data_IF_676731586774
#
_entry.id   IF_676731586774
#
_cell.length_a   1.000
_cell.length_b   1.000
_cell.length_c   1.000
_cell.angle_alpha   90.00
_cell.angle_beta   90.00
_cell.angle_gamma   90.00
#
_symmetry.space_group_name_H-M   'P 1'
#
loop_
_entity.id
_entity.type
_entity.pdbx_description
1 polymer ?
#
# COMPACT_ATOMS: atom_id res chain seq x y z
N UNK A 1 1.32 39.35 22.35
CA UNK A 1 1.68 38.82 20.69
C UNK A 1 2.23 37.27 21.08
N UNK A 2 2.96 36.97 22.30
CA UNK A 2 3.23 35.70 22.37
C UNK A 2 2.04 34.53 22.07
N UNK A 3 0.77 34.64 22.27
CA UNK A 3 -0.37 33.47 22.07
C UNK A 3 -0.67 33.75 20.51
N UNK A 4 -0.15 34.69 19.77
CA UNK A 4 -0.08 34.06 18.26
C UNK A 4 0.66 33.85 17.79
N UNK A 5 1.61 33.46 18.14
CA UNK A 5 3.16 32.97 17.61
C UNK A 5 2.84 31.27 18.06
N UNK A 6 2.37 31.26 19.01
CA UNK A 6 1.71 29.80 19.03
C UNK A 6 0.77 29.25 18.00
N UNK A 7 0.08 29.66 17.42
CA UNK A 7 -0.57 28.88 16.36
C UNK A 7 -0.12 29.02 15.14
N UNK A 8 1.51 29.33 14.73
CA UNK A 8 2.24 28.68 14.02
C UNK A 8 2.14 27.54 14.20
N UNK A 9 2.38 26.48 15.39
CA UNK A 9 2.84 25.23 15.59
C UNK A 9 1.67 24.56 15.03
N UNK A 10 0.34 24.70 15.18
CA UNK A 10 -0.64 23.25 14.59
C UNK A 10 -0.46 23.66 13.10
N UNK A 11 -0.41 25.00 12.31
CA UNK A 11 -0.21 25.52 11.39
C UNK A 11 0.48 24.70 10.15
N UNK A 12 1.76 24.65 10.79
CA UNK A 12 2.94 23.70 9.89
C UNK A 12 2.66 22.51 10.34
N UNK A 13 2.39 21.89 11.73
CA UNK A 13 2.21 20.64 12.11
C UNK A 13 1.01 19.77 10.50
N UNK A 14 0.22 20.39 10.33
CA UNK A 14 -1.09 21.06 9.66
C UNK A 14 -1.04 20.63 8.20
N UNK A 15 -0.03 21.64 7.94
CA UNK A 15 0.90 21.51 6.15
C UNK A 15 1.51 20.54 6.16
N UNK A 16 2.46 20.25 7.13
CA UNK A 16 3.15 18.86 6.89
C UNK A 16 2.62 17.84 6.49
N UNK A 17 1.38 17.37 7.70
CA UNK A 17 0.88 16.36 7.53
C UNK A 17 -0.08 16.36 5.92
N UNK A 18 -0.73 17.37 5.68
CA UNK A 18 -1.12 17.17 4.50
C UNK A 18 -0.03 17.12 3.05
N UNK A 19 0.85 17.68 3.09
CA UNK A 19 2.17 17.15 2.39
C UNK A 19 2.10 15.74 1.80
N UNK A 20 2.17 15.14 3.49
CA UNK A 20 2.92 13.45 3.62
C UNK A 20 1.31 12.72 3.02
N UNK A 21 0.09 13.12 3.35
CA UNK A 21 -1.10 13.01 3.14
C UNK A 21 -1.42 12.52 1.59
N UNK A 22 -1.01 13.54 0.56
CA UNK A 22 -0.42 13.89 -0.44
C UNK A 22 0.48 12.76 -0.91
N UNK A 23 1.41 12.61 -0.28
CA UNK A 23 3.11 11.94 -0.92
C UNK A 23 2.49 10.37 -0.82
N UNK A 24 1.43 10.11 0.14
CA UNK A 24 1.04 8.41 0.37
C UNK A 24 -0.20 8.63 -0.45
N UNK A 25 -1.18 9.18 -1.01
CA UNK A 25 -1.56 9.23 -1.97
C UNK A 25 -1.42 8.90 -3.43
N UNK A 26 -0.21 9.91 -3.65
CA UNK A 26 0.61 9.81 -5.15
C UNK A 26 1.89 8.99 -5.38
N UNK A 27 2.24 8.18 -4.33
CA UNK A 27 3.63 7.90 -4.51
C UNK A 27 3.20 6.33 -5.57
N UNK A 28 4.70 6.51 -6.34
CA UNK A 28 4.58 5.21 -7.53
C UNK A 28 3.79 6.19 -8.98
N UNK A 29 3.10 7.28 -8.78
CA UNK A 29 2.23 7.82 -9.52
C UNK A 29 3.12 8.09 -11.49
N UNK A 30 4.18 7.78 -11.26
CA UNK A 30 5.12 7.83 -12.14
C UNK A 30 6.33 7.37 -12.14
N UNK A 31 6.91 6.86 -13.13
CA UNK A 31 8.75 6.50 -12.66
C UNK A 31 9.25 7.87 -12.11
N UNK A 32 9.88 7.14 -11.32
CA UNK A 32 11.34 8.27 -10.16
C UNK A 32 10.52 8.94 -9.43
N UNK A 33 9.41 8.70 -8.55
CA UNK A 33 8.21 9.24 -8.17
C UNK A 33 8.17 8.16 -6.89
N UNK A 34 8.59 8.80 -6.07
CA UNK A 34 8.18 7.70 -4.15
C UNK A 34 8.39 6.02 -4.75
N UNK A 35 8.73 5.39 -5.39
CA UNK A 35 8.47 4.30 -6.03
C UNK A 35 8.89 2.88 -4.88
N UNK A 36 9.64 3.68 -4.02
CA UNK A 36 10.16 2.88 -2.66
C UNK A 36 8.95 3.12 -1.22
N UNK A 37 7.56 3.95 -1.82
CA UNK A 37 7.04 4.36 -0.87
C UNK A 37 5.63 3.49 -0.87
N UNK A 38 5.72 1.94 -1.51
CA UNK A 38 4.39 1.11 -1.89
C UNK A 38 4.11 0.63 -0.14
N UNK A 39 2.60 0.77 -1.12
CA UNK A 39 2.08 -0.15 0.26
C UNK A 39 2.26 -1.66 0.52
N UNK A 40 2.79 -2.51 -0.05
CA UNK A 40 3.37 -3.69 0.05
C UNK A 40 3.99 -4.05 -1.49
N UNK A 41 4.84 -4.83 -1.86
CA UNK A 41 6.27 -5.02 -2.76
C UNK A 41 5.95 -6.72 -2.59
N UNK A 42 5.87 -7.36 -4.30
CA UNK A 42 5.90 -8.45 -4.31
C UNK A 42 7.44 -8.91 -5.48
N UNK A 43 8.01 -9.91 -4.64
CA UNK A 43 9.24 -10.10 -5.16
C UNK A 43 9.23 -11.78 -6.10
N UNK A 44 9.36 -11.17 -7.66
CA UNK A 44 8.76 -12.54 -8.41
C UNK A 44 9.69 -12.92 -9.22
N UNK A 45 11.15 -12.79 -8.56
CA UNK A 45 12.14 -13.04 -9.31
C UNK A 45 12.81 -14.52 -9.55
N UNK A 46 12.28 -15.06 -8.41
CA UNK A 46 12.54 -16.55 -8.15
C UNK A 46 11.57 -17.26 -8.30
N UNK A 47 10.52 -17.00 -9.17
CA UNK A 47 9.27 -17.67 -9.56
C UNK A 47 9.81 -18.70 -10.82
N UNK A 48 9.34 -20.08 -10.29
CA UNK A 48 9.88 -21.06 -11.38
C UNK A 48 11.35 -22.10 -10.74
N UNK A 49 11.83 -21.29 -10.03
CA UNK A 49 13.73 -21.50 -9.47
C UNK A 49 12.97 -22.84 -8.83
N UNK A 50 11.98 -22.55 -7.51
CA UNK A 50 11.72 -23.98 -6.43
C UNK A 50 10.80 -25.11 -7.26
N UNK A 51 10.03 -24.57 -8.08
CA UNK A 51 9.40 -25.83 -9.17
C UNK A 51 10.61 -26.76 -9.91
N UNK A 52 11.45 -26.45 -9.86
CA UNK A 52 12.43 -27.06 -10.66
C UNK A 52 13.44 -28.51 -9.77
N UNK A 53 13.33 -27.90 -8.56
CA UNK A 53 14.21 -28.18 -7.55
C UNK A 53 13.15 -29.76 -7.05
N UNK A 54 11.96 -29.49 -7.07
CA UNK A 54 11.26 -31.02 -6.39
C UNK A 54 11.34 -31.90 -7.76
N UNK A 55 11.24 -31.53 -8.60
CA UNK A 55 12.01 -33.13 -9.44
C UNK A 55 12.79 -33.75 -8.98
N UNK A 56 14.24 -33.36 -8.66
CA UNK A 56 15.50 -34.24 -8.48
C UNK A 56 15.34 -34.83 -7.34
N UNK A 57 14.22 -35.24 -6.60
CA UNK A 57 13.69 -35.94 -5.34
C UNK A 57 12.48 -37.08 -5.49
N UNK A 58 12.31 -37.72 -6.39
CA UNK A 58 11.56 -38.79 -6.98
C UNK A 58 11.59 -39.76 -6.29
N UNK A 59 11.91 -39.69 -4.92
CA UNK A 59 11.44 -41.09 -4.52
C UNK A 59 10.04 -41.18 -4.18
N UNK A 60 9.77 -42.22 -5.32
CA UNK A 60 7.97 -42.83 -5.41
C UNK A 60 7.84 -42.81 -4.16
N UNK A 61 7.03 -42.18 -3.82
CA UNK A 61 5.43 -42.88 -3.00
C UNK A 61 4.71 -41.27 -2.60
N UNK A 62 3.51 -41.17 -3.16
CA UNK A 62 2.22 -41.63 -2.96
C UNK A 62 1.49 -40.86 -3.85
N UNK A 63 0.57 -41.72 -4.02
CA UNK A 63 -0.82 -41.43 -4.73
C UNK A 63 -1.30 -39.83 -4.00
N UNK A 64 -1.58 -39.15 -4.18
CA UNK A 64 -2.40 -38.31 -4.53
C UNK A 64 -2.61 -37.17 -5.64
N UNK A 65 -3.29 -37.17 -6.48
CA UNK A 65 -4.32 -36.68 -8.04
C UNK A 65 -4.41 -35.27 -7.33
N UNK A 66 -3.59 -34.29 -6.36
CA UNK A 66 -4.08 -33.02 -5.97
C UNK A 66 -4.29 -32.55 -7.76
N UNK A 67 -5.96 -33.08 -8.15
CA UNK A 67 -7.03 -32.20 -9.14
C UNK A 67 -7.07 -30.97 -8.82
N UNK A 68 -6.50 -30.02 -8.38
CA UNK A 68 -6.44 -28.93 -7.91
C UNK A 68 -6.35 -27.53 -8.72
N UNK A 69 -6.66 -26.79 -9.01
CA UNK A 69 -5.97 -25.26 -9.70
C UNK A 69 -4.50 -25.24 -9.53
N UNK A 70 -3.92 -25.48 -8.86
CA UNK A 70 -2.45 -25.44 -8.93
C UNK A 70 -1.78 -26.68 -9.65
N UNK A 71 -1.94 -27.51 -9.38
CA UNK A 71 -1.71 -28.52 -10.98
C UNK A 71 -1.72 -28.63 -11.98
N UNK A 72 -2.78 -28.32 -12.75
CA UNK A 72 -2.69 -27.78 -13.90
C UNK A 72 -2.30 -26.75 -14.82
N UNK A 73 -1.88 -25.92 -13.28
CA UNK A 73 -0.85 -24.71 -13.86
C UNK A 73 0.68 -25.37 -14.31
N UNK A 74 0.91 -26.50 -12.78
CA UNK A 74 2.47 -26.91 -13.28
C UNK A 74 2.42 -27.57 -14.08
N UNK A 75 1.29 -28.64 -14.56
CA UNK A 75 1.47 -29.15 -15.84
C UNK A 75 2.03 -28.31 -17.01
N UNK A 76 0.89 -26.72 -17.14
CA UNK A 76 1.36 -26.49 -18.17
C UNK A 76 3.00 -25.75 -18.78
N UNK A 77 3.13 -25.07 -17.11
CA UNK A 77 4.78 -24.54 -16.81
C UNK A 77 5.60 -25.48 -17.47
N UNK A 78 5.35 -26.98 -16.92
CA UNK A 78 6.14 -28.32 -17.09
C UNK A 78 6.49 -28.41 -18.39
N UNK A 79 5.26 -28.36 -19.27
CA UNK A 79 5.04 -28.57 -21.16
C UNK A 79 5.70 -26.83 -21.71
N UNK A 80 5.85 -25.57 -20.81
CA UNK A 80 6.38 -24.59 -21.42
C UNK A 80 8.20 -24.91 -21.45
N UNK A 81 7.86 -25.57 -19.86
CA UNK A 81 9.55 -25.58 -19.41
C UNK A 81 10.73 -26.80 -20.48
N UNK A 82 10.05 -27.60 -21.01
CA UNK A 82 10.27 -29.10 -21.68
C UNK A 82 10.56 -28.23 -23.28
N UNK A 83 10.05 -27.49 -23.95
CA UNK A 83 10.31 -26.83 -25.19
C UNK A 83 11.26 -25.80 -24.98
N UNK A 84 11.50 -25.35 -24.01
CA UNK A 84 12.76 -24.16 -23.49
C UNK A 84 13.78 -25.02 -23.28
N UNK A 85 13.40 -26.35 -22.61
CA UNK A 85 15.22 -26.85 -22.44
C UNK A 85 15.30 -27.75 -23.58
N UNK A 86 14.40 -28.21 -24.06
CA UNK A 86 15.11 -28.78 -25.93
C UNK A 86 16.04 -27.94 -26.51
N UNK A 87 15.97 -26.47 -26.28
CA UNK A 87 16.75 -25.31 -27.04
C UNK A 87 18.28 -24.88 -26.29
N UNK A 88 18.49 -25.36 -25.06
CA UNK A 88 19.51 -24.32 -24.15
C UNK A 88 20.48 -26.20 -24.14
N UNK A 89 21.62 -25.71 -23.47
CA UNK A 89 22.34 -27.01 -23.25
C UNK A 89 22.53 -26.93 -21.24
N UNK A 90 21.30 -27.29 -20.45
CA UNK A 90 20.91 -27.56 -19.13
C UNK A 90 22.37 -26.41 -17.91
N UNK A 91 21.63 -25.82 -17.79
CA UNK A 91 22.46 -24.77 -16.86
C UNK A 91 21.08 -24.40 -16.42
N UNK A 92 20.06 -25.31 -15.25
CA UNK A 92 18.94 -25.13 -14.60
C UNK A 92 18.40 -23.50 -14.07
N UNK A 93 19.65 -22.96 -14.06
CA UNK A 93 19.21 -21.33 -13.68
C UNK A 93 18.51 -20.03 -14.68
N UNK A 94 19.74 -20.80 -15.97
CA UNK A 94 19.03 -19.92 -16.99
C UNK A 94 17.94 -20.28 -17.69
N UNK A 95 17.55 -21.85 -17.84
CA UNK A 95 15.85 -21.94 -17.85
C UNK A 95 14.75 -21.34 -17.36
N UNK A 96 14.88 -21.32 -15.99
CA UNK A 96 14.02 -19.99 -15.04
C UNK A 96 13.94 -18.92 -15.84
N UNK A 97 15.32 -18.25 -15.61
CA UNK A 97 15.34 -16.80 -15.77
C UNK A 97 14.78 -16.33 -17.59
N UNK A 98 14.99 -17.56 -18.55
CA UNK A 98 14.54 -17.40 -20.18
C UNK A 98 12.70 -17.67 -20.25
N UNK A 99 12.86 -18.78 -19.45
CA UNK A 99 11.17 -18.75 -18.90
C UNK A 99 10.23 -16.94 -18.40
N UNK A 100 11.07 -17.21 -17.66
CA UNK A 100 10.32 -15.60 -16.96
C UNK A 100 10.47 -14.37 -17.88
N UNK A 101 11.76 -14.27 -18.81
CA UNK A 101 11.93 -13.09 -19.87
C UNK A 101 10.88 -13.85 -21.26
N UNK A 102 10.46 -14.81 -21.45
CA UNK A 102 9.84 -15.39 -22.49
C UNK A 102 8.49 -15.34 -22.03
N UNK A 103 7.65 -15.20 -21.04
CA UNK A 103 6.17 -14.69 -20.62
C UNK A 103 6.30 -13.46 -20.22
N UNK A 104 7.26 -12.31 -19.65
CA UNK A 104 7.52 -10.99 -19.68
C UNK A 104 7.00 -10.84 -18.77
N UNK A 105 7.02 -11.73 -17.47
CA UNK A 105 6.71 -11.33 -15.90
C UNK A 105 8.22 -10.39 -15.30
N UNK A 106 7.88 -9.49 -14.83
CA UNK A 106 8.48 -8.29 -13.80
C UNK A 106 9.29 -9.62 -12.57
N UNK A 107 10.26 -8.53 -12.12
CA UNK A 107 11.04 -9.26 -11.04
C UNK A 107 10.44 -8.89 -9.91
N UNK A 108 10.06 -7.71 -9.80
CA UNK A 108 8.93 -7.25 -8.77
C UNK A 108 7.97 -6.41 -9.18
N UNK A 109 6.70 -6.40 -8.35
CA UNK A 109 5.94 -5.16 -8.66
C UNK A 109 5.25 -4.80 -6.90
N UNK A 110 5.25 -3.20 -7.31
CA UNK A 110 4.79 -2.79 -5.83
C UNK A 110 3.78 -1.87 -5.80
N UNK A 111 2.85 -1.89 -5.17
CA UNK A 111 1.88 -1.87 -4.91
C UNK A 111 1.61 -0.35 -4.20
N UNK A 112 1.44 0.93 -4.99
CA UNK A 112 1.38 2.06 -4.31
C UNK A 112 -0.78 2.34 -3.98
N UNK A 113 -0.61 3.49 -3.61
CA UNK A 113 -2.56 3.82 -2.90
C UNK A 113 -3.13 3.94 -4.83
N UNK A 114 -2.70 4.70 -5.55
CA UNK A 114 -3.55 5.03 -7.19
C UNK A 114 -2.38 4.48 -8.04
N UNK A 115 -1.36 4.20 -7.89
CA UNK A 115 -0.50 3.41 -9.01
C UNK A 115 -0.08 2.20 -8.40
N UNK A 116 0.51 1.52 -9.47
CA UNK A 116 0.98 -0.13 -9.80
C UNK A 116 2.11 -0.12 -10.50
N UNK A 117 3.51 -0.38 -9.58
CA UNK A 117 4.76 -0.01 -10.51
C UNK A 117 5.49 -1.66 -10.75
N UNK A 118 6.50 -1.24 -11.75
CA UNK A 118 6.61 -2.94 -11.82
C UNK A 118 8.10 -3.22 -12.75
N UNK A 119 9.05 -3.69 -12.24
CA UNK A 119 10.39 -3.48 -12.87
C UNK A 119 11.45 -4.67 -12.68
N UNK A 120 12.90 -4.32 -12.61
CA UNK A 120 13.92 -5.57 -12.82
C UNK A 120 14.81 -4.82 -11.41
N UNK A 121 15.30 -5.99 -11.25
CA UNK A 121 16.11 -5.54 -9.94
C UNK A 121 17.80 -4.73 -11.16
N UNK A 122 18.69 -4.24 -10.44
CA UNK A 122 19.99 -3.68 -11.01
C UNK A 122 21.16 -4.21 -9.39
N UNK A 123 22.55 -4.49 -9.80
CA UNK A 123 22.50 -5.33 -11.33
C UNK A 123 21.70 -6.65 -12.17
N UNK A 124 21.41 -7.34 -10.19
CA UNK A 124 20.80 -8.50 -10.85
C UNK A 124 20.10 -8.80 -9.19
N UNK A 125 19.28 -9.72 -9.14
CA UNK A 125 18.13 -9.67 -7.79
C UNK A 125 18.69 -10.52 -7.11
N UNK A 126 20.15 -11.73 -7.15
CA UNK A 126 20.97 -12.00 -6.54
C UNK A 126 21.71 -11.48 -5.75
N UNK A 127 22.13 -10.53 -6.28
CA UNK A 127 23.24 -9.79 -5.74
C UNK A 127 22.68 -8.54 -4.57
N UNK A 128 23.97 -8.61 -3.51
CA UNK A 128 23.59 -8.01 -1.82
C UNK A 128 23.48 -6.50 -2.74
N UNK A 129 21.90 -5.87 -1.93
CA UNK A 129 21.96 -4.78 -1.96
C UNK A 129 21.74 -3.81 -3.37
N UNK A 130 20.89 -4.99 -3.77
CA UNK A 130 20.73 -5.07 -5.65
C UNK A 130 19.19 -3.86 -5.65
N UNK A 131 19.29 -2.63 -5.88
CA UNK A 131 18.67 -1.58 -6.62
C UNK A 131 17.55 -2.03 -7.08
N UNK A 132 16.32 -0.94 -7.26
CA UNK A 132 15.36 -1.20 -8.07
C UNK A 132 15.56 -0.44 -9.60
N UNK A 133 15.22 -1.30 -10.85
CA UNK A 133 15.01 -0.71 -11.97
C UNK A 133 14.01 -0.58 -12.39
N UNK A 134 12.82 0.60 -12.45
CA UNK A 134 11.29 1.04 -12.74
C UNK A 134 11.49 0.86 -14.18
N UNK A 135 10.40 -0.21 -14.64
CA UNK A 135 10.21 -0.41 -15.99
C UNK A 135 8.88 0.27 -16.26
N UNK A 136 7.62 0.14 -15.69
CA UNK A 136 6.38 0.58 -15.81
C UNK A 136 5.77 1.14 -14.32
N UNK A 137 5.16 2.00 -14.88
CA UNK A 137 3.86 2.56 -13.40
C UNK A 137 2.65 2.87 -14.00
N UNK A 138 1.90 1.60 -13.71
CA UNK A 138 0.35 2.18 -13.95
C UNK A 138 -0.75 2.46 -13.34
N UNK A 139 -1.56 3.49 -13.72
CA UNK A 139 -2.54 4.05 -12.99
C UNK A 139 -3.62 3.39 -12.82
N UNK A 140 -4.41 2.89 -11.93
CA UNK A 140 -5.31 2.09 -12.03
C UNK A 140 -6.22 2.71 -10.60
N UNK A 141 -7.45 2.32 -10.94
CA UNK A 141 -9.02 2.82 -10.23
C UNK A 141 -8.27 1.85 -8.78
N UNK A 142 -8.30 2.12 -7.92
CA UNK A 142 -8.59 1.45 -6.40
C UNK A 142 -9.72 0.22 -6.27
N UNK A 143 -10.41 0.03 -7.04
CA UNK A 143 -11.59 -0.65 -7.08
C UNK A 143 -11.48 -1.72 -8.23
N UNK A 144 -10.69 -1.64 -9.22
CA UNK A 144 -10.23 -2.71 -10.27
C UNK A 144 -8.86 -3.25 -9.87
N UNK A 145 -8.19 -3.06 -9.19
CA UNK A 145 -6.65 -3.04 -9.37
C UNK A 145 -6.49 -4.79 -9.29
N UNK A 146 -6.96 -5.33 -8.63
CA UNK A 146 -6.81 -7.08 -8.30
C UNK A 146 -8.26 -7.53 -8.95
N UNK A 147 -8.92 -6.77 -10.39
CA UNK A 147 -9.83 -7.72 -10.78
C UNK A 147 -9.09 -8.61 -11.71
N UNK A 148 -8.33 -9.25 -11.19
CA UNK A 148 -7.72 -10.32 -11.80
C UNK A 148 -8.75 -11.27 -12.90
N UNK A 149 -9.67 -11.32 -12.55
CA UNK A 149 -10.32 -12.47 -13.88
C UNK A 149 -10.44 -11.20 -14.66
N UNK A 150 -10.52 -10.08 -15.30
CA UNK A 150 -10.83 -9.53 -16.44
C UNK A 150 -9.55 -9.54 -17.21
N UNK A 151 -8.28 -9.07 -16.15
CA UNK A 151 -7.40 -9.01 -17.21
C UNK A 151 -6.38 -10.02 -17.10
N UNK A 152 -6.70 -11.44 -16.43
CA UNK A 152 -5.98 -12.81 -17.05
C UNK A 152 -7.02 -13.10 -17.73
N UNK A 153 -8.22 -13.43 -18.30
CA UNK A 153 -8.69 -13.66 -18.66
C UNK A 153 -8.03 -13.46 -20.45
N UNK A 154 -8.06 -12.34 -19.87
CA UNK A 154 -7.59 -11.12 -21.47
C UNK A 154 -6.32 -11.87 -21.45
N UNK A 155 -4.97 -11.91 -20.86
CA UNK A 155 -3.72 -12.62 -20.55
C UNK A 155 -3.83 -13.94 -21.21
N UNK A 156 -4.39 -14.46 -20.57
CA UNK A 156 -4.43 -16.02 -21.34
C UNK A 156 -5.02 -16.35 -22.35
N UNK A 157 -5.98 -15.48 -22.93
CA UNK A 157 -6.18 -15.95 -24.34
C UNK A 157 -5.55 -15.73 -25.18
N UNK A 158 -4.44 -14.03 -24.88
CA UNK A 158 -3.61 -13.93 -26.15
C UNK A 158 -2.08 -14.45 -25.12
N UNK A 159 -2.08 -15.52 -24.31
CA UNK A 159 -0.51 -14.96 -23.81
C UNK A 159 -0.41 -17.40 -24.18
N UNK A 160 0.68 -17.44 -23.95
CA UNK A 160 1.18 -18.81 -24.62
C UNK A 160 0.95 -20.08 -24.24
N UNK A 161 -0.01 -19.64 -23.47
CA UNK A 161 -1.00 -20.88 -22.13
C UNK A 161 -1.99 -21.20 -22.91
N UNK A 162 -2.54 -20.20 -23.68
CA UNK A 162 -3.83 -20.73 -24.38
C UNK A 162 -5.07 -21.15 -23.32
N UNK A 163 -5.53 -20.48 -21.95
CA UNK A 163 -6.66 -21.12 -21.17
C UNK A 163 -7.67 -20.03 -20.90
N UNK A 164 -8.85 -20.51 -20.71
CA UNK A 164 -9.51 -19.06 -19.69
C UNK A 164 -10.13 -19.44 -18.40
N UNK A 165 -9.87 -18.72 -17.23
CA UNK A 165 -10.03 -19.01 -15.59
C UNK A 165 -11.35 -20.46 -15.86
N UNK A 166 -12.37 -20.30 -16.25
CA UNK A 166 -12.75 -21.96 -16.08
C UNK A 166 -12.55 -23.12 -16.16
N UNK A 167 -11.22 -23.15 -17.17
CA UNK A 167 -10.11 -24.32 -17.36
C UNK A 167 -9.55 -24.80 -16.35
N UNK A 168 -9.52 -23.98 -15.66
CA UNK A 168 -8.08 -23.93 -14.38
C UNK A 168 -8.95 -24.54 -12.66
N UNK A 169 -10.32 -24.16 -13.21
CA UNK A 169 -11.33 -24.50 -11.70
C UNK A 169 -10.73 -23.41 -10.56
N UNK A 170 -10.62 -22.05 -10.92
CA UNK A 170 -10.48 -21.60 -10.00
C UNK A 170 -10.87 -21.47 -8.35
N UNK A 171 -10.33 -21.36 -7.62
CA UNK A 171 -10.62 -21.74 -6.25
C UNK A 171 -11.33 -20.28 -5.62
N UNK A 172 -12.45 -20.50 -4.93
CA UNK A 172 -12.92 -19.52 -4.63
C UNK A 172 -12.36 -18.46 -3.05
N UNK A 173 -11.80 -18.87 -2.19
CA UNK A 173 -10.85 -18.78 -1.68
C UNK A 173 -9.52 -17.46 -1.80
N UNK A 174 -9.41 -17.50 -3.45
CA UNK A 174 -8.05 -16.92 -3.71
C UNK A 174 -9.16 -15.78 -4.31
N UNK A 175 -10.12 -15.67 -4.67
CA UNK A 175 -11.47 -15.03 -5.29
C UNK A 175 -11.72 -13.62 -4.56
N UNK A 176 -11.93 -14.25 -2.98
CA UNK A 176 -12.19 -14.10 -1.61
C UNK A 176 -11.31 -13.05 -0.87
N UNK A 177 -9.88 -13.39 -1.15
CA UNK A 177 -8.92 -13.03 -0.93
C UNK A 177 -8.69 -11.66 -1.69
N UNK A 178 -8.45 -11.66 -2.93
CA UNK A 178 -8.81 -10.54 -4.08
C UNK A 178 -10.18 -9.71 -4.09
N UNK A 179 -11.08 -9.71 -3.68
CA UNK A 179 -11.84 -9.01 -3.25
C UNK A 179 -11.72 -8.30 -1.94
N UNK A 180 -11.46 -9.18 -1.02
CA UNK A 180 -10.70 -8.31 0.29
C UNK A 180 -9.91 -7.47 0.30
N UNK A 181 -9.13 -7.34 -0.68
CA UNK A 181 -7.77 -6.72 -1.17
C UNK A 181 -8.17 -6.08 -2.08
N UNK A 182 -9.04 -5.74 -2.71
CA UNK A 182 -9.91 -4.80 -3.69
C UNK A 182 -11.06 -4.08 -2.48
N UNK A 183 -11.30 -4.27 -2.29
CA UNK A 183 -12.22 -3.73 -0.89
C UNK A 183 -11.27 -2.57 0.05
N UNK A 184 -10.24 -3.58 0.66
CA UNK A 184 -8.86 -2.64 1.73
C UNK A 184 -8.70 -1.58 0.61
N UNK A 185 -8.28 -1.29 -0.60
CA UNK A 185 -7.53 -0.42 -1.38
C UNK A 185 -8.49 0.28 -1.45
N UNK A 186 -10.07 -0.11 -2.00
CA UNK A 186 -10.47 1.10 -1.99
C UNK A 186 -11.00 2.19 -1.16
N UNK A 187 -11.11 0.99 0.10
CA UNK A 187 -11.64 1.80 1.24
C UNK A 187 -10.36 3.11 1.55
N UNK A 188 -8.88 2.19 1.82
CA UNK A 188 -7.47 2.94 1.59
C UNK A 188 -7.54 4.51 0.97
N UNK A 189 -8.10 4.39 -0.58
CA UNK A 189 -7.94 5.60 -1.12
C UNK A 189 -8.82 6.40 -0.54
N UNK A 190 -9.89 5.60 -0.06
CA UNK A 190 -11.26 7.22 0.27
C UNK A 190 -10.90 7.96 1.45
N UNK A 191 -10.23 6.84 2.64
CA UNK A 191 -9.64 7.25 3.52
C UNK A 191 -8.37 8.54 3.35
N UNK A 192 -7.44 8.27 2.66
CA UNK A 192 -6.78 9.12 2.05
C UNK A 192 -7.22 10.53 1.50
N UNK A 193 -7.69 10.09 0.84
CA UNK A 193 -8.54 11.53 0.02
C UNK A 193 -9.46 12.36 0.97
N UNK A 194 -10.25 11.87 1.89
CA UNK A 194 -10.93 12.56 3.46
C UNK A 194 -9.67 13.50 4.20
N UNK A 195 -8.29 12.45 4.17
CA UNK A 195 -7.21 13.06 5.19
C UNK A 195 -6.98 14.14 4.63
N UNK A 196 -6.60 13.81 3.03
CA UNK A 196 -5.85 15.34 2.24
C UNK A 196 -6.85 16.41 2.79
N UNK A 197 -8.52 16.17 2.24
CA UNK A 197 -9.19 16.96 2.19
C UNK A 197 -9.11 17.69 3.70
N UNK A 198 -9.63 16.77 4.98
CA UNK A 198 -9.67 17.93 6.35
C UNK A 198 -8.62 18.31 6.10
N UNK A 199 -7.30 17.72 6.72
CA UNK A 199 -5.94 18.34 7.04
C UNK A 199 -5.86 19.42 6.17
N UNK A 200 -5.83 19.78 4.79
CA UNK A 200 -5.53 20.87 4.02
C UNK A 200 -6.39 21.80 4.65
N UNK A 201 -8.04 21.49 5.00
CA UNK A 201 -8.89 22.67 5.04
C UNK A 201 -8.11 22.90 6.62
N UNK A 202 -8.17 22.48 7.52
CA UNK A 202 -7.28 22.55 8.83
C UNK A 202 -6.19 23.03 8.81
N UNK A 203 -5.58 23.46 7.84
CA UNK A 203 -3.95 24.04 7.38
C UNK A 203 -4.60 25.50 6.77
N UNK A 204 -5.57 25.75 6.55
CA UNK A 204 -6.70 26.93 5.94
C UNK A 204 -7.14 27.50 6.79
N UNK A 205 -7.53 26.79 7.80
CA UNK A 205 -8.26 27.35 8.94
C UNK A 205 -7.56 27.58 9.94
N UNK A 206 -6.14 27.05 10.54
CA UNK A 206 -4.90 27.67 11.18
C UNK A 206 -4.31 28.78 10.65
N UNK A 207 -4.33 29.14 9.35
CA UNK A 207 -3.58 30.17 8.94
C UNK A 207 -4.41 31.20 8.99
N UNK A 208 -5.87 31.06 8.98
CA UNK A 208 -7.05 31.72 9.42
C UNK A 208 -7.11 32.44 10.68
N UNK A 209 -6.68 31.60 11.42
CA UNK A 209 -6.81 31.80 13.12
C UNK A 209 -5.86 32.77 13.02
N UNK A 210 -4.67 32.65 12.64
CA UNK A 210 -3.58 33.94 12.83
C UNK A 210 -4.11 35.36 13.00
N UNK A 211 -5.21 35.37 12.03
CA UNK A 211 -5.92 37.07 11.98
C UNK A 211 -6.91 36.68 12.61
N UNK A 212 -7.77 36.32 13.13
CA UNK A 212 -8.55 36.15 13.73
C UNK A 212 -9.11 35.43 14.96
N UNK A 213 -7.78 35.27 16.05
CA UNK A 213 -7.42 34.57 16.82
C UNK A 213 -8.16 34.80 18.20
N UNK A 214 -8.97 35.95 18.50
CA UNK A 214 -10.20 36.32 19.21
C UNK A 214 -11.69 35.48 19.17
N UNK A 215 -11.52 35.10 17.65
CA UNK A 215 -12.99 34.18 17.75
C UNK A 215 -12.84 33.18 18.06
N UNK A 216 -13.92 32.65 19.49
CA UNK A 216 -14.10 31.26 19.36
C UNK A 216 -14.64 30.56 18.30
N UNK A 217 -15.65 31.16 17.34
CA UNK A 217 -15.74 29.97 16.40
C UNK A 217 -14.83 29.73 15.25
N UNK A 218 -13.51 30.22 14.92
CA UNK A 218 -12.44 29.36 14.46
C UNK A 218 -11.26 28.61 15.29
N UNK A 219 -11.48 28.81 16.28
CA UNK A 219 -10.66 27.71 17.29
C UNK A 219 -11.69 26.56 17.53
N UNK A 220 -12.99 26.99 17.33
CA UNK A 220 -13.86 25.53 17.18
C UNK A 220 -13.87 24.59 15.82
N UNK A 221 -14.10 25.81 15.03
CA UNK A 221 -13.65 24.98 13.62
C UNK A 221 -12.30 24.27 13.43
N UNK A 222 -11.43 24.77 13.73
CA UNK A 222 -9.70 24.19 14.11
C UNK A 222 -10.15 22.44 14.66
N UNK A 223 -11.02 22.74 16.01
CA UNK A 223 -10.74 21.54 16.73
C UNK A 223 -11.46 20.39 15.78
N UNK A 224 -12.65 20.90 15.53
CA UNK A 224 -13.21 19.79 14.72
C UNK A 224 -12.30 19.36 13.35
N UNK A 225 -11.99 20.01 12.27
CA UNK A 225 -10.88 19.62 11.06
C UNK A 225 -9.81 18.90 11.37
N UNK A 226 -9.09 19.40 12.75
CA UNK A 226 -7.97 18.65 12.89
C UNK A 226 -8.50 17.66 13.73
N UNK A 227 -9.29 17.27 14.60
CA UNK A 227 -9.53 16.27 15.18
C UNK A 227 -10.33 15.09 13.29
N UNK A 228 -11.42 15.88 12.99
CA UNK A 228 -11.32 14.55 11.46
C UNK A 228 -10.46 14.23 11.20
N UNK A 229 -9.55 14.70 10.74
CA UNK A 229 -7.65 14.83 9.90
C UNK A 229 -7.47 13.77 10.56
N UNK A 230 -7.07 13.47 12.30
CA UNK A 230 -6.44 13.23 12.68
C UNK A 230 -7.05 11.69 12.68
N UNK A 231 -8.24 11.43 13.41
CA UNK A 231 -9.48 10.32 13.21
C UNK A 231 -9.29 9.68 12.09
N UNK A 232 -9.19 9.79 10.63
CA UNK A 232 -9.49 9.69 9.37
C UNK A 232 -7.61 8.90 8.97
N UNK A 233 -7.09 9.35 9.09
CA UNK A 233 -5.16 9.13 9.42
C UNK A 233 -5.23 8.14 10.33
N UNK A 234 -5.46 8.16 11.50
CA UNK A 234 -5.18 6.72 12.25
C UNK A 234 -5.61 5.39 11.77
N UNK A 235 -7.27 5.59 11.38
CA UNK A 235 -8.14 4.70 10.36
C UNK A 235 -7.49 4.61 9.61
N UNK A 236 -7.14 5.14 8.49
CA UNK A 236 -5.98 4.42 7.00
C UNK A 236 -4.90 4.14 7.56
N UNK A 237 -4.17 4.69 8.85
CA UNK A 237 -3.03 4.28 9.24
C UNK A 237 -3.01 2.54 9.72
N UNK A 238 -3.52 2.25 10.16
CA UNK A 238 -4.60 0.80 10.90
C UNK A 238 -4.65 -0.19 9.63
N UNK A 239 -5.61 0.38 8.87
CA UNK A 239 -6.23 -0.27 7.64
C UNK A 239 -5.28 -0.91 7.12
N UNK A 240 -4.27 -0.46 6.63
CA UNK A 240 -2.98 -0.37 5.55
C UNK A 240 -2.16 -1.36 6.40
N UNK A 241 -2.17 -1.03 7.94
CA UNK A 241 -0.91 -1.74 8.27
C UNK A 241 -1.88 -3.50 8.95
N UNK A 242 -2.82 -3.26 8.79
CA UNK A 242 -3.34 -4.93 9.08
C UNK A 242 -3.49 -5.41 7.64
N UNK A 243 -4.46 -4.99 6.58
CA UNK A 243 -4.32 -5.35 5.09
C UNK A 243 -2.87 -5.42 4.75
N UNK A 244 -2.03 -4.79 5.00
CA UNK A 244 -0.56 -5.20 4.35
C UNK A 244 -0.07 -6.66 5.03
N UNK A 245 0.02 -6.45 6.25
CA UNK A 245 0.08 -7.92 7.18
C UNK A 245 -0.75 -9.04 6.46
N UNK A 246 -1.59 -8.80 6.35
CA UNK A 246 -2.68 -9.85 6.07
C UNK A 246 -2.31 -10.68 4.97
N UNK A 247 -2.03 -9.71 3.95
CA UNK A 247 -2.00 -9.97 2.62
C UNK A 247 -0.48 -10.74 2.30
N UNK A 248 0.72 -9.97 3.11
CA UNK A 248 1.75 -10.03 2.68
C UNK A 248 1.94 -11.92 3.38
N UNK A 249 1.33 -11.94 4.61
CA UNK A 249 1.30 -13.31 5.29
C UNK A 249 0.57 -14.61 4.38
N UNK A 250 -0.68 -14.15 3.99
CA UNK A 250 -1.06 -14.90 2.76
C UNK A 250 -0.45 -15.36 1.73
N UNK A 251 0.07 -14.44 1.10
CA UNK A 251 0.92 -14.60 -0.01
C UNK A 251 2.20 -15.19 0.06
N UNK A 252 2.96 -15.10 1.37
CA UNK A 252 4.12 -15.73 1.67
C UNK A 252 3.55 -17.30 2.13
N UNK A 253 2.68 -17.67 2.32
CA UNK A 253 2.44 -19.16 2.73
C UNK A 253 1.79 -19.83 1.42
N UNK A 254 1.33 -19.44 0.36
CA UNK A 254 0.97 -19.79 -0.82
C UNK A 254 2.28 -19.82 -1.73
N UNK A 255 3.27 -18.80 -1.59
CA UNK A 255 4.31 -18.04 -2.62
C UNK A 255 5.62 -18.65 -2.36
N UNK A 256 5.70 -19.40 -1.10
CA UNK A 256 6.90 -20.00 -0.74
C UNK A 256 7.52 -21.21 -1.60
N UNK A 257 6.51 -21.84 -2.31
CA UNK A 257 6.63 -22.93 -3.08
C UNK A 257 6.75 -23.10 -4.41
N UNK A 258 6.73 -21.75 -5.06
CA UNK A 258 6.46 -20.76 -6.13
C UNK A 258 7.48 -19.97 -6.70
N UNK A 259 8.44 -19.52 -4.85
CA UNK A 259 9.34 -18.59 -5.06
C UNK A 259 8.85 -17.41 -5.00
N UNK A 260 7.64 -16.97 -4.85
CA UNK A 260 6.70 -15.77 -4.58
C UNK A 260 6.84 -15.21 -3.60
N UNK A 261 7.47 -13.99 -2.96
CA UNK A 261 7.61 -13.21 -1.74
C UNK A 261 7.68 -11.77 -1.73
N UNK A 262 6.30 -11.78 -0.36
CA UNK A 262 5.53 -10.49 -0.34
C UNK A 262 6.26 -9.95 1.02
N UNK A 263 6.52 -8.64 0.76
CA UNK A 263 6.48 -7.62 2.09
C UNK A 263 5.83 -6.28 2.06
N UNK A 264 5.87 -6.03 2.88
CA UNK A 264 5.11 -4.70 3.60
C UNK A 264 6.01 -3.52 3.00
N UNK A 265 5.47 -2.19 2.69
CA UNK A 265 6.29 -0.92 2.79
C UNK A 265 6.57 -0.31 3.69
N UNK A 266 7.55 -0.86 4.20
CA UNK A 266 7.64 0.33 5.92
C UNK A 266 8.35 1.99 5.22
N UNK A 267 8.93 2.58 4.31
CA UNK A 267 8.78 3.26 4.27
C UNK A 267 7.28 4.47 3.85
N UNK A 268 6.69 3.57 3.61
CA UNK A 268 5.25 4.02 3.68
C UNK A 268 4.47 3.91 4.68
N UNK A 269 4.32 3.05 5.97
CA UNK A 269 4.34 3.34 6.80
C UNK A 269 4.54 4.03 7.75
N UNK A 270 5.82 4.42 7.61
CA UNK A 270 6.28 5.43 8.50
C UNK A 270 5.59 6.69 7.69
N UNK A 271 5.51 7.06 6.79
CA UNK A 271 4.90 8.44 6.43
C UNK A 271 3.51 8.55 6.80
N UNK A 272 2.45 7.14 6.76
CA UNK A 272 1.39 7.21 7.00
C UNK A 272 1.44 7.16 8.52
N UNK A 273 1.52 7.22 9.63
CA UNK A 273 2.36 6.95 10.66
C UNK A 273 2.82 8.50 11.28
N UNK A 274 3.33 9.16 10.46
CA UNK A 274 4.00 10.45 10.82
C UNK A 274 2.71 11.83 10.84
N UNK A 275 2.00 11.31 9.40
CA UNK A 275 1.15 12.01 9.20
C UNK A 275 -0.11 12.16 10.11
N UNK A 276 -0.69 10.97 10.56
CA UNK A 276 -1.33 10.69 11.28
C UNK A 276 -0.93 11.38 13.16
N UNK A 277 0.29 11.22 13.54
CA UNK A 277 0.81 11.40 14.75
C UNK A 277 0.56 12.96 14.65
N UNK A 278 1.24 13.63 13.63
CA UNK A 278 1.24 15.23 13.24
C UNK A 278 -0.07 16.07 13.52
N UNK A 279 -1.13 15.14 12.92
CA UNK A 279 -2.26 15.66 13.12
C UNK A 279 -3.18 15.73 14.41
N UNK A 280 -3.18 14.54 15.31
CA UNK A 280 -3.16 14.40 16.86
C UNK A 280 -2.49 15.12 17.49
N UNK A 281 -1.30 15.74 17.56
CA UNK A 281 -0.82 16.58 17.75
C UNK A 281 -1.45 17.86 17.73
N UNK A 282 -1.04 18.02 16.65
CA UNK A 282 -2.21 19.74 16.03
C UNK A 282 -4.18 19.22 16.98
N UNK A 283 -4.54 18.45 16.82
CA UNK A 283 -5.50 18.51 17.36
C UNK A 283 -6.00 18.47 18.62
N UNK A 284 -4.98 17.97 19.33
CA UNK A 284 -4.67 17.95 21.15
C UNK A 284 -4.41 19.84 21.08
N UNK A 285 -3.37 20.30 20.52
CA UNK A 285 -3.31 21.57 20.25
C UNK A 285 -4.70 22.47 20.70
N UNK A 286 -5.23 22.19 19.23
CA UNK A 286 -6.57 23.13 19.18
C UNK A 286 -7.39 22.85 20.47
N UNK A 287 -7.46 21.83 20.99
CA UNK A 287 -8.84 21.05 22.00
C UNK A 287 -7.95 21.85 23.11
N UNK A 288 -6.99 21.42 23.81
CA UNK A 288 -6.63 22.23 24.57
C UNK A 288 -6.22 24.45 24.79
N UNK A 289 -6.08 24.79 23.83
CA UNK A 289 -6.54 26.38 23.21
C UNK A 289 -7.74 26.45 23.28
N UNK A 290 -8.85 25.55 23.06
CA UNK A 290 -10.14 26.01 23.48
C UNK A 290 -10.64 25.89 24.63
N UNK A 291 -10.01 24.90 25.45
CA UNK A 291 -10.33 24.53 26.73
C UNK A 291 -9.58 25.69 27.93
N UNK A 292 -8.55 25.85 27.37
CA UNK A 292 -8.06 27.47 28.09
C UNK A 292 -8.69 28.61 28.07
N UNK A 293 -9.20 28.68 26.84
CA UNK A 293 -10.09 29.93 26.37
C UNK A 293 -11.64 29.71 27.00
N UNK A 294 -11.74 28.78 27.26
CA UNK A 294 -13.51 28.56 28.15
C UNK A 294 -13.00 28.94 29.78
N UNK A 295 -12.11 28.63 29.96
CA UNK A 295 -11.29 28.42 31.74
C UNK A 295 -11.39 29.86 32.09
N UNK A 296 -10.74 30.29 31.12
CA UNK A 296 -10.49 31.91 31.42
C UNK A 296 -11.47 32.95 31.39
N UNK A 297 -12.53 32.77 30.89
CA UNK A 297 -13.73 33.36 30.95
C UNK A 297 -14.40 32.75 32.12
N UNK A 298 -14.54 31.84 32.27
CA UNK A 298 -15.47 31.30 33.60
C UNK A 298 -14.60 31.92 35.01
N UNK A 299 -13.49 31.91 34.97
CA UNK A 299 -13.13 32.94 35.77
C UNK A 299 -13.23 34.56 35.55
N UNK A 300 -13.17 35.48 34.37
CA UNK A 300 -13.46 36.64 34.67
C UNK A 300 -15.36 36.56 35.04
N UNK A 301 -16.19 35.39 34.59
CA UNK A 301 -17.45 35.89 34.86
C UNK A 301 -17.70 35.06 36.51
N UNK A 302 -16.65 34.67 37.37
CA UNK A 302 -16.89 34.68 38.86
C UNK A 302 -16.87 36.00 39.15
N UNK A 303 -17.72 36.80 39.86
CA UNK A 303 -17.79 38.24 40.64
C UNK A 303 -16.87 38.32 41.48
N UNK A 304 -15.91 39.57 41.16
CA UNK A 304 -15.22 39.64 42.91
C UNK A 304 -16.02 39.85 44.13
N UNK A 305 -16.06 38.28 44.42
CA UNK A 305 -16.86 38.48 45.79
C UNK A 305 -15.70 39.82 46.86
N UNK A 306 -16.93 40.80 47.14
CA UNK A 306 -16.62 42.11 47.48
C UNK A 306 -15.32 42.67 47.84
N UNK A 307 -14.96 43.72 47.35
CA UNK A 307 -13.95 44.74 48.41
C UNK A 307 -14.70 45.52 49.07
N UNK A 308 -15.39 45.45 50.04
CA UNK A 308 -16.10 46.42 50.44
C UNK A 308 -15.09 46.72 51.70
#
# INVERSE_FOLDING_TARGET
>A
MLSRFFVLLPLVLSMVAFILSMLCLFAGHKEGFMEEYSVARLNTSMIGHNVLDTDSDASSNDNDEDDGFFGKVTDKWNEVKDDVKGKINDITGDVADKLADTIGISEWYSIHVMATCDGQYKPNATSPGAGYNVTNCTNSAPEKRFNLTEMLDKQLEVGPFQMNLADINWPDDIQDSIDLLNTALLVTFVFYVLAVGFSGLAMVASAGAFFLFARRGVNAVNVILSGLAALVLLIASILVTVAGKKGVNKIKDVGDDVGLSASVGKKFLALTWAAAALMIIAAIYWVMHLCLMRRERKRQWKPRKGSY
#
